data_IF_982076540034
#
_entry.id   IF_982076540034
#
_cell.length_a   1.000
_cell.length_b   1.000
_cell.length_c   1.000
_cell.angle_alpha   90.00
_cell.angle_beta   90.00
_cell.angle_gamma   90.00
#
_symmetry.space_group_name_H-M   'P 1'
#
loop_
_entity.id
_entity.type
_entity.pdbx_description
1 polymer ?
#
# COMPACT_ATOMS: atom_id res chain seq x y z
N UNK A 1 -25.11 16.58 18.87
CA UNK A 1 -24.12 16.05 19.78
C UNK A 1 -23.40 16.22 18.73
N UNK A 2 -21.75 16.54 19.23
CA UNK A 2 -20.49 16.74 18.46
C UNK A 2 -19.85 15.63 18.87
N UNK A 3 -19.58 14.75 18.08
CA UNK A 3 -18.41 13.53 18.51
C UNK A 3 -17.01 14.68 18.46
N UNK A 4 -16.49 14.74 19.36
CA UNK A 4 -15.07 15.51 19.50
C UNK A 4 -13.97 14.43 18.56
N UNK A 5 -13.56 14.37 17.85
CA UNK A 5 -12.25 13.80 17.12
C UNK A 5 -10.97 14.43 18.31
N UNK A 6 -11.11 13.65 19.29
CA UNK A 6 -9.17 13.77 20.16
C UNK A 6 -8.52 13.46 18.99
N UNK A 7 -7.61 14.61 18.98
CA UNK A 7 -6.44 15.22 17.92
C UNK A 7 -5.76 13.97 18.63
N UNK A 8 -5.47 12.45 17.60
CA UNK A 8 -4.69 11.33 18.44
C UNK A 8 -3.19 12.15 17.50
N UNK A 9 -1.92 12.45 18.72
CA UNK A 9 -0.27 12.82 18.14
C UNK A 9 -0.26 11.11 17.36
N UNK A 10 0.97 11.31 16.45
CA UNK A 10 1.02 10.63 15.58
C UNK A 10 1.85 9.26 16.37
N UNK A 11 2.14 9.49 17.47
CA UNK A 11 2.99 8.91 18.25
C UNK A 11 1.86 7.64 18.94
N UNK A 12 0.70 7.96 18.80
CA UNK A 12 -0.51 7.18 19.40
C UNK A 12 -1.08 6.51 18.51
N UNK A 13 -0.93 6.03 17.66
CA UNK A 13 -1.28 5.90 16.10
C UNK A 13 -0.85 3.93 16.28
N UNK A 14 -1.57 3.00 16.78
CA UNK A 14 -1.47 1.83 16.76
C UNK A 14 -2.01 1.24 15.66
N UNK A 15 -1.34 0.10 15.18
CA UNK A 15 -2.23 -0.52 13.83
C UNK A 15 -3.83 -1.24 13.97
N UNK A 16 -4.37 -0.91 14.98
CA UNK A 16 -5.88 -1.21 15.85
C UNK A 16 -6.73 0.31 14.95
N UNK A 17 -5.95 1.11 15.47
CA UNK A 17 -6.51 2.78 15.26
C UNK A 17 -6.35 2.71 13.08
N UNK A 18 -5.41 2.52 12.48
CA UNK A 18 -5.08 2.06 11.06
C UNK A 18 -6.70 1.27 10.04
N UNK A 19 -6.47 0.00 10.83
CA UNK A 19 -7.79 -1.17 10.51
C UNK A 19 -8.80 -0.55 11.11
N UNK A 20 -9.49 0.25 11.75
CA UNK A 20 -10.85 0.85 12.12
C UNK A 20 -10.61 2.10 11.30
N UNK A 21 -9.63 2.94 11.18
CA UNK A 21 -9.91 4.06 9.74
C UNK A 21 -10.73 3.78 8.85
N UNK A 22 -9.71 2.70 8.55
CA UNK A 22 -9.73 1.90 7.22
C UNK A 22 -11.41 1.15 7.13
N UNK A 23 -11.70 0.50 8.30
CA UNK A 23 -12.92 -0.18 8.24
C UNK A 23 -14.19 1.36 8.11
N UNK A 24 -13.64 2.36 8.89
CA UNK A 24 -15.16 3.31 8.95
C UNK A 24 -14.69 3.96 7.45
N UNK A 25 -13.44 3.78 6.88
CA UNK A 25 -13.84 4.86 5.87
C UNK A 25 -14.43 3.59 4.04
N UNK A 26 -14.45 2.27 4.93
CA UNK A 26 -14.90 1.09 3.60
C UNK A 26 -16.33 1.94 2.88
N UNK A 27 -17.23 2.13 3.85
CA UNK A 27 -19.07 2.14 2.95
C UNK A 27 -18.51 3.68 1.71
N UNK A 28 -17.96 4.27 2.26
CA UNK A 28 -17.42 5.65 1.40
C UNK A 28 -16.67 5.37 -0.06
N UNK A 29 -15.84 3.77 0.71
CA UNK A 29 -14.65 3.53 -0.56
C UNK A 29 -15.50 2.70 -1.56
N UNK A 30 -16.42 2.10 -0.98
CA UNK A 30 -17.50 0.84 -1.78
C UNK A 30 -18.23 1.96 -2.92
N UNK A 31 -19.18 2.71 -2.17
CA UNK A 31 -19.52 3.63 -3.32
C UNK A 31 -18.72 4.22 -4.53
N UNK A 32 -17.57 4.51 -4.32
CA UNK A 32 -16.28 5.28 -5.65
C UNK A 32 -15.97 4.05 -5.87
N UNK A 33 -15.77 3.29 -5.52
CA UNK A 33 -15.30 1.97 -6.43
C UNK A 33 -16.36 1.68 -7.30
N UNK A 34 -17.46 1.34 -6.79
CA UNK A 34 -19.10 0.74 -7.70
C UNK A 34 -18.92 2.06 -8.64
N UNK A 35 -18.86 3.67 -8.59
CA UNK A 35 -19.02 4.55 -9.64
C UNK A 35 -17.75 4.58 -10.20
N UNK A 36 -16.60 4.12 -10.10
CA UNK A 36 -15.62 4.52 -11.02
C UNK A 36 -15.52 3.10 -11.72
N UNK A 37 -15.32 1.90 -11.31
CA UNK A 37 -15.90 0.67 -11.88
C UNK A 37 -17.07 0.68 -12.68
N UNK A 38 -18.01 1.14 -12.77
CA UNK A 38 -19.30 1.52 -13.55
C UNK A 38 -19.05 2.44 -15.11
N UNK A 39 -18.37 3.34 -14.55
CA UNK A 39 -16.91 4.25 -15.35
C UNK A 39 -16.46 3.91 -16.43
N UNK A 40 -15.59 2.59 -15.50
CA UNK A 40 -14.31 1.98 -16.50
C UNK A 40 -15.41 1.04 -17.48
N UNK A 41 -16.73 0.37 -17.19
CA UNK A 41 -16.81 -0.54 -17.92
C UNK A 41 -18.53 -0.85 -17.83
N UNK A 42 -19.18 0.42 -18.37
CA UNK A 42 -20.82 0.63 -18.06
C UNK A 42 -21.46 -0.70 -18.42
N UNK A 43 -21.22 -1.46 -19.11
CA UNK A 43 -21.68 -2.75 -20.04
C UNK A 43 -21.91 -3.61 -19.03
N UNK A 44 -21.31 -3.59 -17.15
CA UNK A 44 -21.26 -4.71 -16.56
C UNK A 44 -22.47 -4.02 -15.49
N UNK A 45 -22.84 -2.28 -15.32
CA UNK A 45 -23.68 -2.14 -14.67
C UNK A 45 -25.33 -2.86 -14.87
N UNK A 46 -25.58 -3.58 -15.44
CA UNK A 46 -26.83 -4.07 -16.15
C UNK A 46 -26.79 -5.85 -15.52
N UNK A 47 -25.85 -6.12 -15.24
CA UNK A 47 -25.44 -7.75 -15.35
C UNK A 47 -25.78 -7.86 -13.29
N UNK A 48 -26.75 -8.48 -12.92
CA UNK A 48 -26.44 -8.76 -11.71
C UNK A 48 -26.26 -10.27 -11.11
N UNK A 49 -25.36 -10.71 -12.52
CA UNK A 49 -25.01 -12.46 -11.87
C UNK A 49 -23.66 -12.43 -12.57
N UNK A 50 -22.60 -12.52 -11.21
CA UNK A 50 -21.74 -12.32 -11.30
C UNK A 50 -21.37 -14.28 -11.86
N UNK A 51 -21.08 -14.31 -13.13
CA UNK A 51 -20.73 -15.28 -13.77
C UNK A 51 -19.30 -15.02 -13.63
N UNK A 52 -18.55 -15.93 -12.93
CA UNK A 52 -16.99 -16.19 -13.23
C UNK A 52 -16.70 -16.49 -14.33
N UNK A 53 -16.80 -16.04 -15.14
CA UNK A 53 -16.72 -15.96 -17.07
C UNK A 53 -15.08 -15.50 -17.28
N UNK A 54 -14.11 -16.34 -17.17
CA UNK A 54 -12.67 -16.38 -17.88
C UNK A 54 -12.78 -15.14 -18.66
N UNK A 55 -12.05 -13.61 -17.73
CA UNK A 55 -11.87 -12.65 -18.69
C UNK A 55 -11.29 -12.46 -19.48
N UNK A 56 -12.43 -12.12 -20.26
CA UNK A 56 -12.62 -12.21 -21.81
C UNK A 56 -11.07 -11.45 -22.19
N UNK A 57 -10.10 -12.19 -22.87
CA UNK A 57 -8.65 -11.37 -22.84
C UNK A 57 -8.82 -10.53 -24.33
N UNK A 58 -9.72 -10.53 -24.77
CA UNK A 58 -9.80 -9.36 -25.89
C UNK A 58 -10.87 -8.42 -25.14
N UNK A 59 -11.26 -8.45 -24.57
CA UNK A 59 -11.68 -6.88 -23.72
C UNK A 59 -11.20 -6.22 -22.85
N UNK A 60 -9.80 -6.65 -22.09
CA UNK A 60 -9.06 -5.67 -21.18
C UNK A 60 -7.71 -4.90 -21.95
N UNK A 61 -7.32 -5.29 -23.15
CA UNK A 61 -6.29 -4.07 -23.45
C UNK A 61 -7.16 -2.38 -23.69
N UNK A 62 -8.62 -2.63 -24.20
CA UNK A 62 -8.95 -1.34 -24.44
C UNK A 62 -9.38 -0.80 -23.29
N UNK A 63 -9.83 -1.26 -22.08
CA UNK A 63 -10.32 -1.08 -20.88
C UNK A 63 -9.30 -0.40 -20.27
N UNK A 64 -8.14 -0.98 -20.22
CA UNK A 64 -6.52 -0.10 -19.57
C UNK A 64 -6.28 1.26 -20.01
N UNK A 65 -6.69 0.91 -21.14
CA UNK A 65 -6.29 2.72 -22.28
C UNK A 65 -7.21 3.54 -21.57
N UNK A 66 -8.69 3.21 -21.08
CA UNK A 66 -9.45 4.55 -20.63
C UNK A 66 -9.13 4.68 -19.16
N UNK A 67 -7.91 4.27 -18.36
CA UNK A 67 -7.56 4.81 -17.23
C UNK A 67 -6.89 5.59 -17.12
N UNK A 68 -7.03 7.27 -16.52
CA UNK A 68 -6.25 8.06 -16.61
C UNK A 68 -4.67 7.73 -16.26
N UNK A 69 -3.43 8.04 -17.00
CA UNK A 69 -2.09 7.90 -16.90
C UNK A 69 -1.82 6.11 -17.62
N UNK A 70 -2.55 5.46 -17.96
CA UNK A 70 -2.22 4.08 -19.04
C UNK A 70 -2.73 4.42 -20.57
N UNK A 71 -2.66 5.58 -20.92
CA UNK A 71 -2.60 5.54 -22.79
C UNK A 71 -1.91 5.33 -23.30
N UNK A 72 -0.78 5.19 -22.91
CA UNK A 72 0.12 4.41 -23.86
C UNK A 72 0.94 3.40 -23.32
N UNK A 73 -0.16 2.49 -22.30
CA UNK A 73 -0.23 0.93 -22.35
C UNK A 73 0.41 -0.26 -23.54
N UNK A 74 1.27 -0.36 -23.42
CA UNK A 74 1.01 -1.32 -24.67
C UNK A 74 0.68 -2.75 -24.41
N UNK A 75 0.25 -3.22 -25.74
CA UNK A 75 -0.10 -5.01 -25.62
C UNK A 75 0.18 -5.51 -24.70
N UNK A 76 1.78 -5.78 -25.26
CA UNK A 76 2.88 -6.56 -24.29
C UNK A 76 2.77 -6.47 -22.94
N UNK A 77 2.80 -4.94 -22.41
CA UNK A 77 2.46 -4.71 -20.97
C UNK A 77 1.07 -4.97 -20.12
N UNK A 78 -0.06 -5.07 -21.27
CA UNK A 78 -1.27 -5.73 -20.35
C UNK A 78 -0.90 -7.04 -20.17
N UNK A 79 -0.28 -7.68 -21.37
CA UNK A 79 -0.48 -8.84 -21.25
C UNK A 79 0.65 -9.80 -20.12
N UNK A 80 1.36 -8.74 -20.06
CA UNK A 80 2.38 -9.27 -18.60
C UNK A 80 1.76 -9.44 -17.53
N UNK A 81 0.93 -8.22 -17.57
CA UNK A 81 0.04 -8.14 -16.00
C UNK A 81 -1.20 -9.30 -16.25
N UNK A 82 -1.47 -8.98 -17.58
CA UNK A 82 -2.52 -10.69 -17.27
C UNK A 82 -2.11 -12.17 -16.71
N UNK A 83 -0.95 -12.19 -17.35
CA UNK A 83 0.38 -13.16 -17.26
C UNK A 83 0.70 -13.23 -15.46
N UNK A 84 0.78 -12.85 -15.02
CA UNK A 84 1.35 -12.17 -13.80
C UNK A 84 0.30 -13.40 -12.64
N UNK A 85 -0.60 -14.24 -12.65
CA UNK A 85 -1.59 -14.71 -12.33
C UNK A 85 -1.16 -16.34 -12.93
N UNK A 86 -0.25 -16.40 -13.55
CA UNK A 86 0.20 -17.69 -13.68
C UNK A 86 0.96 -18.90 -13.17
N UNK A 87 1.69 -17.85 -12.09
CA UNK A 87 3.11 -18.63 -11.80
C UNK A 87 2.28 -18.75 -10.48
N UNK A 88 1.34 -19.70 -9.72
CA UNK A 88 1.17 -19.92 -8.58
C UNK A 88 0.82 -18.32 -7.88
N UNK A 89 -0.30 -17.74 -8.12
CA UNK A 89 -1.27 -17.23 -6.75
C UNK A 89 -1.87 -18.12 -6.31
N UNK A 90 -0.71 -19.15 -5.43
CA UNK A 90 -0.96 -19.07 -4.33
C UNK A 90 -1.95 -18.95 -2.93
N UNK A 91 -3.27 -18.92 -3.17
CA UNK A 91 -4.23 -18.69 -2.46
C UNK A 91 -3.67 -19.51 -1.32
N UNK A 92 -2.85 -19.28 -0.23
CA UNK A 92 -2.16 -19.80 1.33
C UNK A 92 -3.53 -19.74 1.60
N UNK A 93 -3.87 -21.35 1.67
CA UNK A 93 -4.59 -21.46 3.08
C UNK A 93 -4.17 -20.96 4.67
N UNK A 94 -5.57 -20.71 5.84
CA UNK A 94 -4.92 -20.00 6.34
C UNK A 94 -3.88 -21.25 7.46
N UNK A 95 -3.88 -22.53 7.32
CA UNK A 95 -2.92 -23.65 7.70
C UNK A 95 -1.75 -23.72 7.33
N UNK A 96 -1.97 -22.78 5.96
CA UNK A 96 -0.47 -22.61 4.81
C UNK A 96 0.59 -21.43 5.64
N UNK A 97 -0.44 -20.09 5.81
CA UNK A 97 0.39 -19.29 5.93
C UNK A 97 0.78 -19.51 7.80
N UNK A 98 -0.23 -19.88 8.93
CA UNK A 98 0.42 -20.78 9.89
C UNK A 98 1.32 -21.12 10.14
N UNK A 99 1.71 -22.65 9.38
CA UNK A 99 2.60 -23.11 8.77
C UNK A 99 4.22 -22.56 8.20
N UNK A 100 4.11 -21.60 7.55
CA UNK A 100 4.83 -20.30 7.55
C UNK A 100 5.75 -19.39 7.87
N UNK A 101 4.53 -19.24 8.95
CA UNK A 101 5.12 -18.68 9.91
C UNK A 101 5.68 -19.53 11.32
N UNK A 102 5.47 -20.59 11.62
CA UNK A 102 5.81 -21.63 12.46
C UNK A 102 7.28 -22.09 12.40
N UNK A 103 7.28 -22.52 10.80
CA UNK A 103 8.52 -23.13 10.57
C UNK A 103 10.01 -22.68 10.30
N UNK A 104 9.49 -20.95 10.57
CA UNK A 104 11.17 -20.10 10.31
C UNK A 104 11.93 -20.59 11.21
N UNK A 105 13.18 -20.84 10.84
CA UNK A 105 14.16 -21.88 11.69
C UNK A 105 14.65 -20.56 12.96
N UNK A 106 14.23 -20.95 14.14
CA UNK A 106 14.61 -20.30 15.17
C UNK A 106 16.05 -19.72 15.33
N UNK A 107 16.89 -18.44 14.68
CA UNK A 107 17.95 -18.36 15.01
C UNK A 107 18.29 -17.93 16.13
N UNK A 108 18.50 -19.19 17.06
CA UNK A 108 19.16 -19.49 18.44
C UNK A 108 20.55 -18.78 18.51
N UNK A 109 21.02 -17.51 18.12
CA UNK A 109 21.52 -16.85 18.10
C UNK A 109 21.61 -16.26 19.53
N UNK A 110 21.79 -16.62 20.73
CA UNK A 110 21.67 -16.21 22.09
C UNK A 110 22.59 -15.05 22.23
N UNK A 111 21.83 -14.05 21.71
CA UNK A 111 22.03 -12.30 22.11
C UNK A 111 21.19 -12.42 23.34
N UNK A 112 21.93 -12.04 24.78
CA UNK A 112 21.39 -11.64 25.69
C UNK A 112 21.10 -10.36 25.65
N UNK A 113 19.83 -10.13 25.36
CA UNK A 113 18.96 -8.99 25.87
C UNK A 113 19.09 -8.19 26.52
N UNK A 114 20.33 -7.67 27.24
CA UNK A 114 20.77 -6.72 27.75
C UNK A 114 21.60 -5.71 27.54
N UNK A 115 20.62 -4.86 26.79
CA UNK A 115 20.71 -3.32 26.48
C UNK A 115 19.53 -2.64 26.75
N UNK A 116 18.62 -2.58 27.84
CA UNK A 116 17.83 -1.52 27.95
C UNK A 116 17.77 -0.52 27.13
N UNK A 117 16.98 -0.33 25.76
CA UNK A 117 17.42 0.88 25.03
C UNK A 117 17.55 2.15 26.39
N UNK A 118 18.84 2.92 26.47
CA UNK A 118 18.35 3.89 27.09
C UNK A 118 17.78 4.94 26.32
N UNK A 119 16.50 5.02 27.09
CA UNK A 119 16.02 6.20 26.31
C UNK A 119 16.48 7.70 26.61
N UNK A 120 17.05 7.57 25.01
CA UNK A 120 17.59 9.32 25.09
C UNK A 120 16.68 9.91 24.16
N UNK A 121 15.51 10.18 24.93
CA UNK A 121 14.34 11.34 24.49
C UNK A 121 14.99 12.19 23.89
N UNK A 122 15.50 11.77 22.56
CA UNK A 122 15.85 12.76 21.54
C UNK A 122 14.50 14.30 21.20
N UNK A 123 14.97 15.98 21.51
CA UNK A 123 14.07 16.46 21.73
C UNK A 123 13.60 16.75 20.25
N UNK A 124 12.55 17.09 20.00
CA UNK A 124 11.86 17.18 18.17
C UNK A 124 12.51 18.42 17.78
N UNK A 125 13.42 19.17 18.64
CA UNK A 125 14.57 20.12 17.61
C UNK A 125 15.83 19.64 17.35
N UNK A 126 16.18 18.64 18.25
CA UNK A 126 17.32 17.62 17.62
C UNK A 126 17.05 16.37 16.53
N UNK A 127 15.51 15.75 16.68
CA UNK A 127 15.02 15.11 15.26
C UNK A 127 15.17 16.21 13.90
N UNK A 128 14.25 17.16 14.29
CA UNK A 128 14.55 18.27 13.44
C UNK A 128 15.41 18.45 12.30
N UNK A 129 16.49 18.89 13.48
CA UNK A 129 17.96 19.63 13.53
C UNK A 129 18.40 17.83 12.81
N UNK A 130 18.80 16.91 12.81
CA UNK A 130 19.34 15.93 12.11
C UNK A 130 18.43 15.66 10.67
N UNK A 131 16.97 15.83 10.22
CA UNK A 131 16.08 15.78 9.25
C UNK A 131 16.90 17.15 8.45
N UNK A 132 17.14 18.05 9.03
CA UNK A 132 17.53 18.95 7.70
C UNK A 132 18.88 18.39 7.46
N UNK A 133 20.08 18.14 8.22
CA UNK A 133 21.15 17.99 7.98
C UNK A 133 21.30 16.63 7.04
N UNK A 134 20.49 16.03 7.10
CA UNK A 134 20.20 14.48 6.40
C UNK A 134 19.32 15.59 4.42
N UNK A 135 18.27 16.06 4.65
CA UNK A 135 18.20 16.81 3.51
C UNK A 135 19.54 17.76 2.60
N UNK A 136 20.04 18.03 3.50
CA UNK A 136 21.18 19.01 3.01
C UNK A 136 22.20 18.09 2.60
N UNK A 137 22.56 17.61 2.97
CA UNK A 137 23.13 16.50 2.56
C UNK A 137 22.94 15.37 0.94
N UNK A 138 21.54 15.36 0.76
CA UNK A 138 20.89 14.77 0.27
C UNK A 138 21.47 15.67 -1.45
N UNK A 139 20.80 17.18 -0.98
CA UNK A 139 20.87 18.52 -1.62
C UNK A 139 22.18 18.94 -2.25
N UNK A 140 23.28 18.07 -1.74
CA UNK A 140 24.54 18.13 -2.26
C UNK A 140 25.12 16.62 -3.06
N UNK A 141 24.32 15.86 -3.00
CA UNK A 141 24.90 14.88 -3.85
C UNK A 141 24.78 15.21 -5.25
N UNK A 142 25.39 14.87 -6.36
CA UNK A 142 25.58 15.16 -7.62
C UNK A 142 24.11 13.92 -8.07
N UNK A 143 24.20 13.08 -7.78
CA UNK A 143 22.76 12.21 -7.76
C UNK A 143 21.44 12.28 -7.60
N UNK A 144 21.48 13.20 -6.36
CA UNK A 144 20.10 13.51 -6.26
C UNK A 144 19.50 14.65 -7.30
N UNK A 145 17.84 13.80 -7.20
CA UNK A 145 17.13 14.13 -8.11
C UNK A 145 16.20 15.06 -7.91
N UNK A 146 15.30 16.55 -8.21
CA UNK A 146 15.03 17.12 -7.09
C UNK A 146 13.38 16.71 -7.08
N UNK A 147 13.28 15.58 -7.75
CA UNK A 147 11.71 14.58 -7.19
C UNK A 147 12.08 14.04 -5.66
N UNK A 148 13.23 13.25 -5.48
CA UNK A 148 13.27 12.80 -3.99
C UNK A 148 13.69 13.34 -3.09
N UNK A 149 14.00 14.81 -3.28
CA UNK A 149 14.03 16.39 -2.23
C UNK A 149 12.77 16.50 -2.40
N UNK A 150 12.12 16.62 -3.30
CA UNK A 150 10.59 16.88 -2.99
C UNK A 150 9.87 16.10 -1.95
N UNK A 151 9.93 14.56 -1.89
CA UNK A 151 9.31 13.83 -1.57
C UNK A 151 9.72 13.51 0.02
N UNK A 152 10.86 13.73 0.36
CA UNK A 152 11.49 14.10 1.77
C UNK A 152 11.46 15.29 2.33
N UNK A 153 10.56 16.30 2.08
CA UNK A 153 10.44 17.66 2.57
C UNK A 153 8.94 17.85 2.93
N UNK A 154 7.76 16.99 2.63
CA UNK A 154 6.07 16.93 2.81
C UNK A 154 5.97 15.16 2.99
#
# INVERSE_FOLDING_TARGET
>A
MGSGMGQATLDDISGRHVIYWVSESWDITQNCLVKSWKRLRPSLADSSKVEQGEANKSETPPLIKCIPGCEDASEHTVTEWLSCDTEANLLYTDEEIISLIQNKPQDDSDLEETDEPENVLVSHSETANALEIALRYTEQSEDATSTAIMFMRH
#
